data_IF_817500136455
#
_entry.id   IF_817500136455
#
_cell.length_a   1.000
_cell.length_b   1.000
_cell.length_c   1.000
_cell.angle_alpha   90.00
_cell.angle_beta   90.00
_cell.angle_gamma   90.00
#
_symmetry.space_group_name_H-M   'P 1'
#
loop_
_entity.id
_entity.type
_entity.pdbx_description
1 polymer ?
#
# COMPACT_ATOMS: atom_id res chain seq x y z
N UNK A 1 5.52 13.10 -9.99
CA UNK A 1 4.75 11.83 -9.03
C UNK A 1 5.12 11.21 -8.29
N UNK A 2 5.29 11.04 -6.97
CA UNK A 2 5.97 10.01 -6.17
C UNK A 2 4.83 9.57 -4.99
N UNK A 3 4.73 8.08 -5.16
CA UNK A 3 3.70 7.47 -4.02
C UNK A 3 4.40 6.32 -3.19
N UNK A 4 4.11 6.21 -2.07
CA UNK A 4 4.45 5.07 -1.35
C UNK A 4 2.88 4.31 -0.70
N UNK A 5 3.07 2.86 -0.79
CA UNK A 5 2.20 2.43 0.15
C UNK A 5 2.71 1.54 1.67
N UNK A 6 2.26 2.15 2.60
CA UNK A 6 2.98 0.98 3.75
C UNK A 6 2.30 0.05 3.90
N UNK A 7 2.57 -0.95 4.95
CA UNK A 7 2.35 -2.13 4.81
C UNK A 7 0.45 -2.30 5.77
N UNK A 8 0.31 -1.14 6.17
CA UNK A 8 -1.18 -1.35 6.76
C UNK A 8 -2.44 -0.21 5.70
N UNK A 9 -1.58 -0.66 4.49
CA UNK A 9 -2.80 -0.01 3.15
C UNK A 9 -3.14 1.40 2.98
N UNK A 10 -1.93 1.93 3.16
CA UNK A 10 -2.02 3.31 3.29
C UNK A 10 -0.90 3.81 2.40
N UNK A 11 -2.00 4.96 1.86
CA UNK A 11 -1.25 5.31 0.76
C UNK A 11 -0.82 6.87 1.14
N UNK A 12 1.00 7.36 1.01
CA UNK A 12 1.35 8.54 0.97
C UNK A 12 1.94 9.59 -0.08
N UNK A 13 2.09 10.25 -0.69
CA UNK A 13 2.72 10.70 -1.78
C UNK A 13 2.66 12.40 -1.98
N UNK A 14 3.55 12.79 -3.20
CA UNK A 14 3.68 14.12 -3.53
C UNK A 14 3.41 13.52 -4.82
N UNK A 15 2.48 15.16 -5.26
CA UNK A 15 2.07 14.88 -6.78
C UNK A 15 2.41 17.02 -7.33
N UNK A 16 2.76 17.34 -7.72
CA UNK A 16 3.81 18.52 -8.52
C UNK A 16 3.12 18.55 -9.79
N UNK A 17 2.05 19.73 -9.85
CA UNK A 17 1.45 20.20 -11.08
C UNK A 17 1.86 21.43 -11.22
N UNK A 18 3.06 21.41 -12.08
CA UNK A 18 3.22 22.81 -12.41
C UNK A 18 3.63 23.11 -14.06
N UNK A 19 3.23 24.57 -14.67
CA UNK A 19 3.60 25.07 -16.00
C UNK A 19 5.09 26.04 -16.42
N UNK A 20 5.95 26.20 -17.41
CA UNK A 20 6.32 26.73 -17.61
C UNK A 20 6.05 28.41 -17.26
N UNK A 21 7.40 29.73 -16.68
CA UNK A 21 6.66 30.81 -16.65
C UNK A 21 5.27 31.47 -17.15
N UNK A 22 4.93 31.87 -17.44
CA UNK A 22 4.27 33.29 -18.70
C UNK A 22 2.60 32.34 -18.66
N UNK A 23 2.38 30.98 -18.18
CA UNK A 23 0.99 30.58 -18.19
C UNK A 23 0.65 30.34 -16.72
N UNK A 24 -1.26 30.42 -16.99
CA UNK A 24 -1.93 30.52 -15.77
C UNK A 24 -1.05 28.89 -14.67
N UNK A 25 -0.98 29.13 -13.51
CA UNK A 25 0.09 28.10 -12.92
C UNK A 25 -1.53 27.51 -12.20
N UNK A 26 -1.77 25.88 -12.13
CA UNK A 26 -2.72 25.44 -12.26
C UNK A 26 -3.32 25.66 -10.64
N UNK A 27 -4.21 25.79 -10.46
CA UNK A 27 -4.78 25.16 -8.95
C UNK A 27 -5.34 24.52 -8.85
N UNK A 28 -5.41 23.31 -7.65
CA UNK A 28 -5.46 22.13 -7.37
C UNK A 28 -6.27 22.41 -5.88
N UNK A 29 -7.65 21.92 -5.91
CA UNK A 29 -8.67 21.86 -4.88
C UNK A 29 -8.77 20.33 -4.50
N UNK A 30 -8.42 20.00 -3.33
CA UNK A 30 -8.83 19.03 -2.75
C UNK A 30 -10.02 18.41 -2.50
N UNK A 31 -11.05 17.30 -2.60
CA UNK A 31 -12.07 17.14 -2.55
C UNK A 31 -12.73 16.80 -0.85
N UNK A 32 -13.88 17.36 -0.35
CA UNK A 32 -13.98 17.75 0.87
C UNK A 32 -13.64 16.66 1.99
N UNK A 33 -13.68 15.33 1.38
CA UNK A 33 -13.66 14.38 1.83
C UNK A 33 -12.65 13.52 2.35
N UNK A 34 -11.36 14.50 1.61
CA UNK A 34 -10.20 13.98 2.00
C UNK A 34 -8.97 15.08 2.63
N UNK A 35 -9.73 16.56 2.87
CA UNK A 35 -9.17 18.12 2.28
C UNK A 35 -7.89 17.80 4.06
N UNK A 36 -8.68 17.04 5.11
CA UNK A 36 -8.08 16.80 6.44
C UNK A 36 -6.36 16.11 5.89
N UNK A 37 -6.63 15.51 5.01
CA UNK A 37 -5.28 14.18 4.54
C UNK A 37 -4.20 14.92 3.23
N UNK A 38 -5.49 15.89 2.84
CA UNK A 38 -4.29 16.54 2.04
C UNK A 38 -4.01 18.05 2.03
N UNK A 39 -2.87 18.20 1.58
CA UNK A 39 -2.26 19.49 1.63
C UNK A 39 -1.61 20.21 0.58
N UNK A 40 -2.20 21.62 -0.01
CA UNK A 40 -1.75 22.17 -1.51
C UNK A 40 -1.14 22.92 -1.43
N UNK A 41 0.19 23.59 -1.56
CA UNK A 41 1.44 24.15 -1.71
C UNK A 41 1.06 25.32 -2.96
N UNK A 42 1.62 26.10 -2.83
CA UNK A 42 2.18 27.03 -4.30
C UNK A 42 3.48 26.19 -4.56
N UNK A 43 3.86 26.02 -6.23
CA UNK A 43 5.32 25.38 -6.24
C UNK A 43 5.42 26.77 -7.11
N UNK A 44 7.13 27.09 -6.96
CA UNK A 44 7.69 28.04 -7.61
C UNK A 44 8.88 27.51 -7.62
N UNK A 45 9.52 27.17 -8.43
CA UNK A 45 10.97 26.65 -8.80
C UNK A 45 11.75 26.58 -10.12
N UNK A 46 13.18 27.12 -10.65
CA UNK A 46 13.36 26.65 -11.65
C UNK A 46 12.50 27.44 -12.90
N UNK A 47 11.54 28.49 -12.76
CA UNK A 47 10.87 29.16 -13.67
C UNK A 47 9.63 28.51 -13.85
N UNK A 48 9.52 27.32 -13.14
CA UNK A 48 8.37 26.40 -13.17
C UNK A 48 7.08 27.14 -11.58
N UNK A 49 6.10 27.30 -12.41
CA UNK A 49 4.72 27.79 -11.17
C UNK A 49 3.96 26.50 -11.29
N UNK A 50 3.29 26.47 -9.75
CA UNK A 50 2.14 25.55 -10.00
C UNK A 50 1.83 25.28 -8.75
N UNK A 51 1.20 23.98 -8.88
CA UNK A 51 0.96 23.35 -7.19
C UNK A 51 1.47 22.67 -6.68
N UNK A 52 1.72 22.11 -5.58
CA UNK A 52 2.27 21.28 -4.73
C UNK A 52 1.30 20.33 -3.96
N UNK A 53 1.21 19.08 -3.91
CA UNK A 53 -0.16 18.54 -3.57
C UNK A 53 0.65 17.23 -2.54
N UNK A 54 0.50 17.16 -1.39
CA UNK A 54 1.23 16.07 -0.68
C UNK A 54 -0.41 15.73 0.07
N UNK A 55 0.00 14.22 0.26
CA UNK A 55 -1.24 13.45 0.78
C UNK A 55 -0.36 12.46 2.06
N UNK A 56 -1.04 11.76 2.81
CA UNK A 56 -1.09 10.78 3.54
C UNK A 56 -1.69 10.44 4.42
N UNK A 57 -2.11 8.79 4.58
CA UNK A 57 -2.63 8.24 5.17
C UNK A 57 -4.18 8.23 4.48
N UNK A 58 -3.77 7.37 2.88
CA UNK A 58 -5.26 7.89 2.18
C UNK A 58 -5.16 6.54 2.39
N UNK A 59 -6.62 5.58 2.06
CA UNK A 59 -7.24 4.61 2.15
C UNK A 59 -7.06 4.00 0.08
N UNK A 60 -6.97 2.97 0.07
CA UNK A 60 -7.18 2.32 -1.74
C UNK A 60 -8.35 3.09 -2.06
N UNK A 61 -9.21 3.26 -1.18
CA UNK A 61 -10.65 4.00 -1.99
C UNK A 61 -10.39 5.23 -2.08
N UNK A 62 -10.12 6.04 -1.24
CA UNK A 62 -10.01 7.59 -1.25
C UNK A 62 -8.33 7.90 -1.85
N UNK A 63 -7.56 6.87 -2.34
CA UNK A 63 -6.79 7.34 -3.40
C UNK A 63 -7.54 7.83 -5.18
N UNK A 64 -8.89 7.08 -5.25
CA UNK A 64 -9.62 7.29 -6.10
C UNK A 64 -10.47 8.62 -6.41
N UNK A 65 -10.57 9.33 -5.26
CA UNK A 65 -10.83 10.75 -5.21
C UNK A 65 -9.94 11.58 -5.31
N UNK A 66 -8.95 11.06 -5.18
CA UNK A 66 -7.57 12.06 -5.64
C UNK A 66 -7.70 12.43 -7.43
N UNK A 67 -8.09 11.56 -8.15
CA UNK A 67 -8.23 11.56 -9.22
C UNK A 67 -9.24 12.75 -9.54
N UNK A 68 -10.53 13.16 -8.46
CA UNK A 68 -11.56 14.33 -8.72
C UNK A 68 -10.63 15.56 -8.30
N UNK A 69 -9.80 15.67 -8.13
CA UNK A 69 -8.94 17.29 -8.20
C UNK A 69 -9.51 17.95 -8.67
N UNK A 70 -10.30 18.79 -8.59
CA UNK A 70 -10.77 20.19 -9.22
C UNK A 70 -9.25 21.20 -9.87
N UNK A 71 -9.71 20.96 -11.01
CA UNK A 71 -8.10 22.16 -11.68
C UNK A 71 -7.47 21.49 -12.96
N UNK A 72 -7.25 22.60 -13.69
CA UNK A 72 -6.74 22.12 -14.87
C UNK A 72 -5.13 21.15 -14.92
N UNK A 73 -5.81 19.51 -15.44
CA UNK A 73 -5.34 18.26 -15.46
C UNK A 73 -5.38 17.32 -14.09
N UNK A 74 -6.54 17.49 -13.34
CA UNK A 74 -7.39 16.27 -12.52
C UNK A 74 -8.03 15.36 -13.82
N UNK A 75 -8.36 15.23 -14.24
CA UNK A 75 -8.32 14.28 -15.03
C UNK A 75 -7.56 13.52 -16.28
N UNK A 76 -6.23 13.29 -16.04
CA UNK A 76 -5.29 13.26 -16.57
C UNK A 76 -4.84 11.47 -15.76
N UNK A 77 -5.28 11.25 -14.57
CA UNK A 77 -4.93 10.61 -13.56
C UNK A 77 -6.00 9.96 -13.53
N UNK A 78 -5.80 8.26 -13.65
CA UNK A 78 -7.25 7.41 -13.09
C UNK A 78 -6.16 5.83 -12.74
N UNK A 79 -6.00 5.99 -11.19
CA UNK A 79 -5.34 5.17 -10.57
C UNK A 79 -6.25 4.20 -9.78
N UNK A 80 -6.02 3.07 -9.22
CA UNK A 80 -6.83 2.11 -8.44
C UNK A 80 -5.51 1.00 -7.94
N UNK A 81 -5.74 1.34 -6.79
CA UNK A 81 -4.83 0.10 -5.81
C UNK A 81 -6.11 -0.83 -4.95
N UNK A 82 -5.95 -2.61 -5.36
CA UNK A 82 -6.41 -3.27 -4.81
C UNK A 82 -5.81 -4.40 -4.22
N UNK A 83 -6.23 -4.93 -3.21
CA UNK A 83 -5.45 -6.11 -2.15
C UNK A 83 -6.89 -7.03 -2.63
N UNK A 84 -6.04 -8.32 -2.49
CA UNK A 84 -6.58 -9.78 -2.25
C UNK A 84 -5.38 -10.74 -2.14
N UNK A 85 -5.48 -11.01 -0.67
CA UNK A 85 -4.86 -11.63 0.52
C UNK A 85 -3.12 -10.85 0.70
N UNK A 86 -2.43 -11.62 0.36
CA UNK A 86 -0.74 -10.94 0.24
C UNK A 86 -0.67 -10.43 -0.78
N UNK A 87 -1.39 -10.00 -2.05
CA UNK A 87 -0.96 -9.44 -3.61
C UNK A 87 -1.87 -8.34 -3.16
N UNK A 88 -0.49 -7.35 -3.95
CA UNK A 88 -1.51 -5.56 -3.69
C UNK A 88 -1.32 -5.68 -5.63
N UNK A 89 -2.37 -4.93 -6.11
CA UNK A 89 -2.21 -4.35 -7.49
C UNK A 89 -2.54 -2.94 -7.83
N UNK A 90 -1.57 -2.14 -8.30
CA UNK A 90 -1.93 -0.93 -9.18
C UNK A 90 -2.97 -1.06 -10.77
N UNK A 91 -3.44 -0.60 -11.43
CA UNK A 91 -3.76 -0.75 -12.28
C UNK A 91 -3.98 0.90 -12.63
N UNK A 92 -3.60 1.46 -13.55
CA UNK A 92 -3.91 3.03 -13.98
C UNK A 92 -4.07 3.59 -15.44
N UNK A 93 -4.44 4.67 -15.42
CA UNK A 93 -4.11 5.35 -16.96
C UNK A 93 -4.24 6.57 -17.05
N UNK A 94 -2.96 6.96 -17.01
CA UNK A 94 -2.31 8.45 -17.42
C UNK A 94 -2.70 8.60 -18.95
N UNK A 95 -3.75 9.76 -19.22
CA UNK A 95 -3.66 10.05 -20.18
C UNK A 95 -3.11 11.65 -20.92
N UNK A 96 -2.07 11.95 -21.24
CA UNK A 96 -1.15 13.20 -21.69
C UNK A 96 -1.55 13.64 -23.04
N UNK A 97 -2.77 13.08 -23.37
CA UNK A 97 -2.87 13.65 -24.55
C UNK A 97 -3.31 15.06 -25.29
N UNK A 98 -3.47 15.89 -24.24
CA UNK A 98 -3.60 17.26 -24.18
C UNK A 98 -2.47 18.00 -24.04
N UNK A 99 -1.22 17.55 -23.39
CA UNK A 99 -0.25 17.88 -22.97
C UNK A 99 0.78 18.17 -23.85
N UNK A 100 1.23 19.20 -24.00
CA UNK A 100 2.32 19.67 -25.42
C UNK A 100 3.52 19.01 -24.98
N UNK A 101 3.83 18.35 -25.83
CA UNK A 101 5.55 17.70 -25.42
C UNK A 101 6.46 19.02 -25.37
N UNK A 102 6.93 20.10 -25.43
CA UNK A 102 8.14 20.68 -25.55
C UNK A 102 7.72 21.36 -23.56
N UNK A 103 9.16 20.85 -23.02
CA UNK A 103 9.45 21.05 -21.63
C UNK A 103 8.66 20.44 -20.72
N UNK A 104 8.21 19.23 -21.28
CA UNK A 104 7.21 18.59 -19.95
C UNK A 104 8.31 17.44 -19.77
N UNK A 105 8.15 16.65 -18.30
CA UNK A 105 9.02 16.13 -17.91
C UNK A 105 7.85 15.12 -16.89
N UNK A 106 7.14 14.01 -17.83
CA UNK A 106 5.82 13.65 -16.29
C UNK A 106 6.63 11.96 -16.03
N UNK A 107 6.67 11.95 -15.04
CA UNK A 107 7.41 10.59 -14.25
C UNK A 107 6.53 10.47 -12.90
N UNK A 108 5.76 9.30 -13.18
CA UNK A 108 5.48 8.73 -11.60
C UNK A 108 6.35 7.60 -10.98
N UNK A 109 6.77 7.67 -9.92
CA UNK A 109 7.09 6.33 -8.79
C UNK A 109 6.09 5.92 -8.16
N UNK A 110 6.14 5.10 -7.57
CA UNK A 110 5.84 3.80 -6.60
C UNK A 110 6.49 2.97 -6.14
N UNK A 111 6.58 3.05 -4.51
CA UNK A 111 6.94 2.33 -3.96
C UNK A 111 5.97 1.61 -2.83
N UNK A 112 6.59 0.06 -3.24
CA UNK A 112 5.73 -0.88 -2.32
C UNK A 112 6.05 -1.48 -0.83
N UNK A 113 5.41 -1.81 0.25
CA UNK A 113 5.84 -2.41 0.81
C UNK A 113 6.40 -4.01 0.72
N UNK A 114 6.34 -4.07 -0.05
CA UNK A 114 6.97 -5.67 -0.23
C UNK A 114 7.63 -5.85 -1.45
N UNK A 115 8.16 -6.81 -2.29
CA UNK A 115 8.58 -7.14 -3.73
C UNK A 115 7.30 -7.50 -4.74
N UNK A 116 8.13 -6.94 -5.32
CA UNK A 116 7.40 -6.46 -6.79
C UNK A 116 8.03 -7.62 -8.07
N UNK A 117 6.49 -8.27 -8.13
CA UNK A 117 6.59 -9.22 -8.34
C UNK A 117 6.35 -9.47 -10.35
N UNK A 118 5.11 -8.11 -10.89
CA UNK A 118 5.11 -8.00 -12.44
C UNK A 118 4.79 -6.43 -12.22
N UNK A 119 5.47 -5.96 -13.53
CA UNK A 119 5.24 -4.79 -13.72
C UNK A 119 5.14 -4.21 -15.48
N UNK A 120 4.88 -3.39 -15.94
CA UNK A 120 4.90 -3.00 -17.31
C UNK A 120 6.20 -1.39 -16.78
N UNK A 121 6.41 -0.88 -16.11
CA UNK A 121 7.36 -0.08 -15.85
C UNK A 121 8.52 -0.92 -15.50
N UNK A 122 9.58 0.45 -15.44
CA UNK A 122 11.00 0.24 -15.08
C UNK A 122 11.32 0.08 -13.00
N UNK A 123 11.41 -1.24 -13.17
CA UNK A 123 11.80 -1.40 -11.60
C UNK A 123 13.02 -0.41 -11.15
N UNK A 124 12.77 -0.01 -9.88
CA UNK A 124 13.67 0.73 -9.16
C UNK A 124 13.68 0.18 -7.70
N UNK A 125 14.54 -0.55 -7.84
CA UNK A 125 15.03 -1.53 -6.73
C UNK A 125 14.06 -3.13 -6.43
N UNK A 126 13.47 -3.76 -5.72
CA UNK A 126 12.80 -4.97 -5.01
C UNK A 126 11.35 -4.40 -5.13
N UNK A 127 10.96 -3.41 -4.72
CA UNK A 127 10.05 -2.66 -4.14
C UNK A 127 9.55 -1.47 -4.69
N UNK A 128 10.75 -0.70 -5.42
CA UNK A 128 9.92 0.46 -6.64
C UNK A 128 9.80 0.10 -7.94
N UNK A 129 8.97 1.07 -8.82
CA UNK A 129 8.37 0.83 -10.32
C UNK A 129 8.37 2.54 -10.49
N UNK A 130 8.90 3.00 -11.12
CA UNK A 130 8.86 4.13 -12.52
C UNK A 130 8.08 3.89 -13.84
N UNK A 131 7.77 4.73 -13.63
CA UNK A 131 6.93 5.19 -15.32
C UNK A 131 7.27 6.10 -15.79
N UNK A 132 7.89 6.53 -16.95
CA UNK A 132 8.16 7.48 -17.56
C UNK A 132 7.03 7.55 -18.96
N UNK A 133 6.31 8.91 -18.72
CA UNK A 133 4.86 9.24 -19.35
C UNK A 133 5.01 10.14 -20.43
N UNK A 134 5.40 10.26 -21.81
CA UNK A 134 5.76 10.83 -22.63
C UNK A 134 4.01 11.45 -22.86
N UNK A 135 4.48 12.98 -22.97
CA UNK A 135 3.35 14.27 -23.36
C UNK A 135 2.72 13.69 -24.62
N UNK A 136 1.42 14.23 -24.84
CA UNK A 136 0.97 13.44 -25.99
C UNK A 136 0.21 12.70 -26.30
N UNK A 137 0.46 11.34 -25.08
CA UNK A 137 0.34 9.99 -25.01
C UNK A 137 -0.36 9.39 -23.53
N UNK A 138 -1.39 8.48 -23.92
CA UNK A 138 -2.13 7.52 -23.29
C UNK A 138 -1.15 6.77 -22.73
N UNK A 139 -0.47 6.20 -21.18
CA UNK A 139 -0.22 5.38 -21.01
C UNK A 139 -0.97 4.70 -19.86
N UNK A 140 -1.04 2.85 -20.38
CA UNK A 140 -1.70 2.06 -18.87
C UNK A 140 -0.29 2.29 -18.30
N UNK A 141 -0.72 1.95 -16.69
CA UNK A 141 -0.04 1.36 -15.88
C UNK A 141 -0.31 0.09 -14.89
N UNK A 142 0.68 -0.56 -15.06
CA UNK A 142 0.41 -2.01 -14.19
C UNK A 142 1.75 -2.26 -13.34
N UNK A 143 1.48 -2.76 -11.74
CA UNK A 143 1.94 -3.06 -11.02
C UNK A 143 1.52 -4.03 -10.11
N UNK A 144 2.38 -5.30 -9.81
CA UNK A 144 1.88 -6.57 -8.83
C UNK A 144 2.93 -6.60 -8.04
N UNK A 145 2.72 -6.39 -6.73
CA UNK A 145 3.50 -6.53 -4.96
C UNK A 145 2.91 -7.29 -4.33
N UNK A 146 3.84 -8.53 -3.61
CA UNK A 146 3.51 -9.48 -2.99
C UNK A 146 3.96 -9.12 -1.70
N UNK A 147 3.36 -8.60 -0.60
CA UNK A 147 3.73 -8.43 1.16
C UNK A 147 2.87 -9.02 1.66
N UNK A 148 3.27 -9.30 3.20
CA UNK A 148 2.24 -10.17 4.30
C UNK A 148 0.93 -9.39 4.65
N UNK A 149 -0.04 -9.70 4.08
CA UNK A 149 -1.33 -8.91 4.97
C UNK A 149 -1.43 -8.39 6.46
N UNK A 150 -1.77 -7.23 6.72
CA UNK A 150 -1.90 -6.57 8.03
C UNK A 150 -2.91 -7.51 8.52
N UNK A 151 -4.16 -8.11 8.26
CA UNK A 151 -5.02 -8.85 9.13
C UNK A 151 -4.22 -10.13 9.40
N UNK A 152 -3.32 -10.53 8.88
CA UNK A 152 -2.75 -11.95 9.21
C UNK A 152 -1.62 -11.72 10.43
N UNK A 153 -1.19 -11.06 10.19
CA UNK A 153 -0.24 -10.78 11.37
C UNK A 153 -0.55 -11.22 12.77
N UNK A 154 -1.77 -10.87 13.14
CA UNK A 154 -1.85 -10.91 14.92
C UNK A 154 -2.27 -12.84 14.86
N UNK A 155 -3.23 -13.63 13.64
CA UNK A 155 -3.32 -14.47 13.55
C UNK A 155 -2.21 -15.70 14.15
N UNK A 156 -1.37 -15.57 13.39
CA UNK A 156 -0.43 -16.59 13.43
C UNK A 156 0.35 -16.69 15.14
N UNK A 157 0.19 -15.38 15.93
CA UNK A 157 0.78 -15.67 17.42
C UNK A 157 -0.48 -16.37 18.06
N UNK A 158 -1.48 -15.83 17.88
CA UNK A 158 -2.93 -16.56 18.25
C UNK A 158 -2.92 -18.05 17.92
N UNK A 159 -2.56 -18.13 16.89
CA UNK A 159 -2.80 -20.41 16.09
C UNK A 159 -1.34 -20.79 16.98
N UNK A 160 -0.43 -20.11 17.26
CA UNK A 160 0.79 -20.79 18.35
C UNK A 160 0.52 -20.66 19.62
N UNK A 161 0.02 -19.56 20.02
CA UNK A 161 -0.69 -19.72 21.46
C UNK A 161 -1.66 -20.89 21.66
N UNK A 162 -2.86 -20.95 20.53
CA UNK A 162 -3.65 -22.26 20.88
C UNK A 162 -2.87 -23.33 21.08
N UNK A 163 -1.96 -23.94 19.92
CA UNK A 163 -1.29 -25.28 19.73
C UNK A 163 -0.46 -25.68 20.89
N UNK A 164 0.50 -24.50 21.79
CA UNK A 164 0.78 -24.59 22.74
C UNK A 164 -0.40 -24.84 24.15
N UNK A 165 -1.43 -24.30 23.88
CA UNK A 165 -2.24 -25.24 25.19
C UNK A 165 -2.54 -26.19 25.20
N UNK A 166 -3.06 -26.69 23.74
CA UNK A 166 -3.32 -28.02 23.89
C UNK A 166 -2.37 -28.96 23.86
N UNK A 167 -1.29 -28.28 23.30
CA UNK A 167 -0.19 -29.56 24.02
C UNK A 167 0.47 -29.26 25.19
N UNK A 168 0.13 -28.79 26.04
CA UNK A 168 0.33 -28.83 27.34
C UNK A 168 -0.86 -29.34 28.24
N UNK A 169 -2.10 -29.28 27.63
CA UNK A 169 -3.23 -29.79 28.44
C UNK A 169 -2.89 -31.46 27.99
N UNK A 170 -2.46 -31.60 26.83
CA UNK A 170 -2.36 -32.98 26.53
C UNK A 170 -1.60 -33.55 27.51
N UNK A 171 -0.10 -33.28 27.94
CA UNK A 171 0.88 -33.72 28.60
C UNK A 171 0.62 -33.78 30.03
N UNK A 172 -0.20 -32.61 30.23
CA UNK A 172 -1.15 -32.81 31.55
C UNK A 172 -1.99 -34.19 31.66
N UNK A 173 -2.82 -34.42 31.28
CA UNK A 173 -3.57 -35.53 31.33
C UNK A 173 -2.63 -36.72 31.19
N UNK A 174 -1.57 -37.04 30.32
CA UNK A 174 -0.63 -37.96 29.93
C UNK A 174 -0.51 -37.87 31.92
N UNK A 175 0.37 -37.25 32.41
CA UNK A 175 0.98 -37.65 34.00
C UNK A 175 -0.24 -37.71 34.68
N UNK A 176 -1.42 -36.88 34.24
CA UNK A 176 -2.49 -37.80 35.59
C UNK A 176 -2.77 -38.91 35.31
N UNK A 177 -3.04 -39.47 34.19
CA UNK A 177 -2.91 -40.91 33.78
C UNK A 177 -1.90 -42.08 34.58
N UNK A 178 -0.34 -41.62 34.61
CA UNK A 178 0.84 -42.04 35.04
C UNK A 178 0.46 -41.98 36.63
N UNK A 179 0.15 -40.77 36.95
CA UNK A 179 0.23 -40.99 38.44
C UNK A 179 -0.84 -41.87 39.83
N UNK A 180 -2.08 -42.00 39.16
CA UNK A 180 -3.26 -42.67 38.69
C UNK A 180 -2.75 -44.13 39.29
N UNK A 181 -2.07 -44.63 37.93
CA UNK A 181 -1.82 -45.59 37.65
C UNK A 181 -0.82 -46.45 39.02
N UNK A 182 -0.01 -45.48 39.09
CA UNK A 182 0.99 -45.96 40.52
C UNK A 182 0.69 -46.03 41.67
N UNK A 183 -0.64 -45.76 41.80
CA UNK A 183 -1.27 -45.84 43.46
C UNK A 183 -2.32 -46.96 43.48
N UNK A 184 -2.39 -47.76 41.96
CA UNK A 184 -3.52 -48.88 42.33
C UNK A 184 -1.97 -50.19 42.15
N UNK A 185 -1.23 -50.28 42.15
CA UNK A 185 0.30 -51.19 42.26
C UNK A 185 0.12 -51.80 43.77
N UNK A 186 -0.06 -50.94 44.41
CA UNK A 186 1.01 -50.93 46.08
C UNK A 186 -0.44 -51.71 47.15
N UNK A 187 -1.66 -52.22 47.01
CA UNK A 187 -2.53 -52.54 47.54
C UNK A 187 -2.60 -54.26 47.78
N UNK A 188 -2.00 -54.88 47.37
CA UNK A 188 -1.79 -56.51 47.41
C UNK A 188 -0.69 -57.36 47.88
N UNK A 189 -0.84 -57.25 49.56
CA UNK A 189 0.13 -58.12 50.11
C UNK A 189 -0.14 -57.91 51.47
N UNK A 190 -1.09 -59.11 51.87
CA UNK A 190 -1.76 -59.59 53.22
C UNK A 190 -0.59 -60.83 53.49
N UNK A 191 0.42 -60.79 54.80
CA UNK A 191 0.58 -61.55 55.51
C UNK A 191 -0.31 -62.82 55.90
N UNK A 192 -0.21 -63.94 56.03
CA UNK A 192 -0.71 -65.13 56.99
C UNK A 192 0.19 -65.77 57.34
#
# INVERSE_FOLDING_TARGET
MTMGISADDRVAGEIIVATLGGVQAPTLTPPAAINDRVSVRPYNQDGYAGSDVFFSDLSFADLQQLTTLTGSGASLYHLGLRRAGSTVTLTGLVNLTTLRAEGADVQLRMNFPGTVTATNGIRDGDTGVRWQLPPGESTDLQATASYDDPGTRGYQIWVLIVVLLVLGAAVLVVFMARATHAHFTGAGRSPS
#
